data_IF_271984510443
#
_entry.id   IF_271984510443
#
_cell.length_a   1.000
_cell.length_b   1.000
_cell.length_c   1.000
_cell.angle_alpha   90.00
_cell.angle_beta   90.00
_cell.angle_gamma   90.00
#
_symmetry.space_group_name_H-M   'P 1'
#
loop_
_entity.id
_entity.type
_entity.pdbx_description
1 polymer ?
#
# COMPACT_ATOMS: atom_id res chain seq x y z
N UNK A 1 -12.31 -2.20 -8.88
CA UNK A 1 -12.38 -1.39 -7.08
C UNK A 1 -11.90 -0.53 -7.24
N UNK A 2 -12.49 0.54 -6.40
CA UNK A 2 -12.50 1.84 -5.74
C UNK A 2 -11.36 1.52 -4.55
N UNK A 3 -10.42 2.94 -4.21
CA UNK A 3 -9.21 2.18 -3.18
C UNK A 3 -9.76 1.99 -1.75
N UNK A 4 -11.54 2.64 -1.45
CA UNK A 4 -11.74 2.15 -0.21
C UNK A 4 -11.90 0.48 -0.02
N UNK A 5 -12.47 -0.14 -1.46
CA UNK A 5 -12.61 -1.83 -1.30
C UNK A 5 -11.16 -2.64 -1.05
N UNK A 6 -10.15 -2.14 -1.64
CA UNK A 6 -8.98 -2.23 -2.02
C UNK A 6 -8.70 -2.78 -0.14
N UNK A 7 -8.98 -1.31 0.00
CA UNK A 7 -7.87 -1.00 1.95
C UNK A 7 -8.65 -1.77 2.86
N UNK A 8 -10.61 -2.05 2.75
CA UNK A 8 -10.77 -3.01 3.18
C UNK A 8 -10.73 -3.99 3.31
N UNK A 9 -10.62 -4.51 2.17
CA UNK A 9 -9.75 -6.15 1.81
C UNK A 9 -8.80 -7.11 1.94
N UNK A 10 -7.51 -5.75 2.11
CA UNK A 10 -6.33 -5.60 2.99
C UNK A 10 -6.53 -5.79 4.55
N UNK A 11 -7.35 -4.82 4.70
CA UNK A 11 -7.47 -4.93 5.95
C UNK A 11 -8.33 -6.17 7.17
N UNK A 12 -8.83 -6.53 6.29
CA UNK A 12 -10.07 -7.56 6.60
C UNK A 12 -9.11 -9.06 6.69
N UNK A 13 -8.36 -9.11 5.41
CA UNK A 13 -7.33 -10.09 5.39
C UNK A 13 -6.36 -9.99 5.84
N UNK A 14 -5.57 -9.19 6.96
CA UNK A 14 -4.71 -8.97 7.85
C UNK A 14 -5.26 -9.70 8.85
N UNK A 15 -6.23 -9.14 9.27
CA UNK A 15 -6.87 -9.80 10.57
C UNK A 15 -7.08 -10.88 10.93
N UNK A 16 -7.44 -11.57 9.38
CA UNK A 16 -7.93 -12.49 9.37
C UNK A 16 -6.82 -14.52 9.44
N UNK A 17 -5.60 -13.43 9.21
CA UNK A 17 -4.14 -14.48 8.91
C UNK A 17 -3.71 -14.97 10.34
N UNK A 18 -3.92 -14.89 11.57
CA UNK A 18 -3.50 -15.10 12.56
C UNK A 18 -2.61 -14.38 12.80
N UNK A 19 -1.92 -13.41 12.90
CA UNK A 19 -0.81 -12.81 12.69
C UNK A 19 -0.22 -12.68 14.10
N UNK A 20 0.81 -12.60 14.04
CA UNK A 20 0.91 -12.31 16.18
C UNK A 20 1.15 -10.68 16.57
N UNK A 21 1.25 -9.59 15.22
CA UNK A 21 0.64 -8.47 15.46
C UNK A 21 -0.02 -8.08 13.93
N UNK A 22 -1.25 -8.11 13.90
CA UNK A 22 -1.64 -7.58 12.44
C UNK A 22 -1.75 -6.05 12.71
N UNK A 23 -1.40 -5.27 13.74
CA UNK A 23 -1.29 -3.90 13.62
C UNK A 23 -0.13 -3.49 12.64
N UNK A 24 0.86 -3.75 13.27
CA UNK A 24 2.14 -3.22 12.66
C UNK A 24 2.13 -3.18 10.92
N UNK A 25 1.26 -4.37 10.08
CA UNK A 25 0.65 -3.69 8.69
C UNK A 25 -0.55 -3.05 8.65
N UNK A 26 -1.49 -2.57 9.45
CA UNK A 26 -2.25 -2.07 9.33
C UNK A 26 -2.02 -0.60 9.34
N UNK A 27 -0.99 -0.42 10.29
CA UNK A 27 -0.43 1.20 10.42
C UNK A 27 0.47 1.37 9.33
N UNK A 28 1.32 0.41 8.80
CA UNK A 28 1.61 0.35 7.28
C UNK A 28 1.10 0.81 5.95
N UNK A 29 -0.59 0.02 5.82
CA UNK A 29 -1.24 0.63 5.16
C UNK A 29 -1.90 1.99 5.06
N UNK A 30 -2.15 2.24 6.38
CA UNK A 30 -2.43 3.86 6.67
C UNK A 30 -1.37 4.96 6.57
N UNK A 31 -0.34 5.05 6.88
CA UNK A 31 0.73 5.49 6.53
C UNK A 31 1.40 5.35 4.89
N UNK A 32 0.75 4.27 3.99
CA UNK A 32 1.28 4.19 2.94
C UNK A 32 -0.11 5.04 1.98
N UNK A 33 -1.41 4.75 2.85
CA UNK A 33 -2.37 6.22 1.87
C UNK A 33 -2.29 7.03 2.09
N UNK A 34 -1.51 7.79 3.33
CA UNK A 34 -1.09 9.29 3.61
C UNK A 34 -0.17 9.66 2.73
N UNK A 35 0.76 9.06 2.19
CA UNK A 35 1.79 9.31 1.13
C UNK A 35 1.56 9.10 -0.24
N UNK A 36 0.31 8.31 -0.58
CA UNK A 36 -0.15 8.20 -1.72
C UNK A 36 -0.92 9.35 -1.84
N UNK A 37 -2.04 9.71 -0.81
CA UNK A 37 -2.77 10.88 -1.37
C UNK A 37 -2.16 12.32 -1.16
N UNK A 38 -1.11 12.46 -0.87
CA UNK A 38 -0.62 13.41 -0.99
C UNK A 38 1.07 13.71 -2.46
N UNK A 39 1.39 12.65 -2.92
CA UNK A 39 2.12 12.37 -3.59
C UNK A 39 1.75 11.63 -5.15
N UNK A 40 0.55 10.61 -4.77
CA UNK A 40 0.16 9.63 -5.85
C UNK A 40 -1.39 9.96 -5.81
N UNK A 41 -2.25 11.50 -5.82
CA UNK A 41 -3.27 11.28 -6.16
C UNK A 41 -4.07 10.20 -6.68
N UNK A 42 -3.15 10.02 -8.13
CA UNK A 42 -4.03 9.54 -9.05
C UNK A 42 -4.31 7.70 -8.83
N UNK A 43 -3.48 7.20 -7.81
CA UNK A 43 -3.04 5.85 -7.61
C UNK A 43 -4.61 5.95 -6.54
N UNK A 44 -4.73 6.58 -5.99
CA UNK A 44 -6.30 6.81 -4.91
C UNK A 44 -7.79 6.83 -5.76
N UNK A 45 -7.48 7.80 -7.21
CA UNK A 45 -8.20 8.20 -7.48
C UNK A 45 -9.02 6.70 -8.74
N UNK A 46 -7.75 6.67 -9.35
CA UNK A 46 -8.07 5.27 -10.40
C UNK A 46 -7.38 4.37 -9.65
N UNK A 47 -7.57 3.35 -8.82
CA UNK A 47 -6.63 2.42 -8.28
C UNK A 47 -6.14 1.31 -9.47
N UNK A 48 -7.17 0.84 -9.96
CA UNK A 48 -6.77 -0.21 -11.09
C UNK A 48 -6.10 0.23 -12.23
N UNK A 49 -6.65 1.07 -12.45
CA UNK A 49 -5.64 1.98 -13.81
C UNK A 49 -4.07 2.45 -13.56
N UNK A 50 -3.97 3.61 -12.48
CA UNK A 50 -2.89 3.53 -12.01
C UNK A 50 -1.81 2.78 -11.48
N UNK A 51 -1.90 1.85 -10.76
CA UNK A 51 -1.25 0.68 -9.78
C UNK A 51 -0.58 -0.31 -11.25
N UNK A 52 -1.70 -0.43 -12.37
CA UNK A 52 -1.54 -1.14 -13.21
C UNK A 52 -0.28 -0.68 -14.45
N UNK A 53 -0.61 0.56 -14.24
CA UNK A 53 0.55 1.57 -15.23
C UNK A 53 2.20 1.49 -15.07
N UNK A 54 2.18 1.41 -13.55
CA UNK A 54 3.39 1.23 -13.05
C UNK A 54 3.87 0.05 -12.40
N UNK A 55 5.18 -0.47 -12.67
CA UNK A 55 5.74 -1.47 -11.59
C UNK A 55 5.67 -1.56 -10.50
N UNK A 56 5.63 -2.66 -9.99
CA UNK A 56 5.26 -2.83 -8.33
C UNK A 56 6.80 -2.41 -7.62
N UNK A 57 7.85 -2.58 -8.17
CA UNK A 57 9.57 -2.37 -7.70
C UNK A 57 9.60 -1.09 -7.77
N UNK A 58 9.52 -0.29 -8.55
CA UNK A 58 8.93 1.07 -9.57
C UNK A 58 8.41 2.09 -8.23
N UNK A 59 7.31 1.38 -8.37
CA UNK A 59 6.23 2.53 -7.03
C UNK A 59 7.09 2.04 -5.42
N UNK A 60 7.57 0.94 -5.42
CA UNK A 60 8.39 1.16 -4.09
C UNK A 60 9.61 1.60 -3.80
N UNK A 61 10.39 2.27 -5.29
CA UNK A 61 11.94 2.69 -5.40
C UNK A 61 11.12 4.55 -4.80
N UNK A 62 9.67 4.71 -5.77
CA UNK A 62 9.51 6.11 -5.70
C UNK A 62 8.80 6.90 -4.29
N UNK A 63 7.89 5.71 -3.81
CA UNK A 63 7.60 5.95 -2.49
C UNK A 63 8.25 5.86 -0.98
N UNK A 64 9.56 5.32 -1.09
CA UNK A 64 10.70 5.26 -0.14
C UNK A 64 11.32 6.30 -0.11
N UNK A 65 11.41 7.43 -1.48
CA UNK A 65 12.13 8.62 -1.65
C UNK A 65 11.49 9.40 -0.54
N UNK A 66 9.91 9.41 -0.15
CA UNK A 66 9.18 10.56 0.79
C UNK A 66 9.45 9.83 2.05
N UNK A 67 10.51 8.85 2.42
CA UNK A 67 10.53 8.39 3.83
C UNK A 67 11.90 8.86 4.06
N UNK A 68 11.95 8.98 5.23
CA UNK A 68 13.57 10.02 5.97
C UNK A 68 14.39 9.24 6.12
N UNK A 69 14.22 7.45 5.97
CA UNK A 69 15.42 6.70 5.37
C UNK A 69 15.50 6.40 4.82
N UNK A 70 14.55 7.13 3.40
CA UNK A 70 15.29 6.30 2.02
C UNK A 70 14.61 5.35 1.83
N UNK A 71 13.97 4.53 3.05
CA UNK A 71 13.53 2.51 2.72
C UNK A 71 11.95 2.83 3.43
N UNK A 72 12.00 1.63 2.41
CA UNK A 72 10.72 1.34 3.11
C UNK A 72 10.94 0.13 3.84
N UNK A 73 10.54 -0.30 5.09
CA UNK A 73 9.90 -1.47 6.23
C UNK A 73 9.55 -2.42 5.45
N UNK A 74 9.73 -3.97 5.69
CA UNK A 74 9.18 -5.01 5.53
C UNK A 74 7.56 -5.00 5.24
N UNK A 75 6.99 -4.29 6.47
CA UNK A 75 5.64 -3.89 6.75
C UNK A 75 4.74 -3.49 5.46
N UNK A 76 5.23 -1.83 5.01
CA UNK A 76 5.00 -1.17 4.07
C UNK A 76 5.54 -2.16 2.80
N UNK A 77 6.41 -2.67 2.15
CA UNK A 77 6.83 -3.43 1.21
C UNK A 77 5.65 -4.97 1.66
N UNK A 78 5.55 -5.51 1.95
CA UNK A 78 4.67 -6.41 2.25
C UNK A 78 2.92 -5.34 1.98
N UNK A 79 2.50 -4.70 2.15
CA UNK A 79 1.35 -3.85 2.14
C UNK A 79 1.20 -3.63 0.73
N UNK A 80 2.55 -3.12 0.00
CA UNK A 80 2.64 -2.91 -1.43
C UNK A 80 2.02 -3.99 -2.32
N UNK A 81 2.58 -5.11 -1.81
CA UNK A 81 2.59 -6.51 -2.86
C UNK A 81 0.77 -6.75 -2.43
N UNK A 82 0.36 -6.57 -1.36
CA UNK A 82 -1.13 -6.97 -0.96
C UNK A 82 -2.47 -5.77 -2.36
N UNK A 83 -1.43 -4.83 -2.23
CA UNK A 83 -2.14 -3.81 -2.91
C UNK A 83 -2.54 -4.50 -4.49
N UNK A 84 -0.65 -4.55 -5.09
CA UNK A 84 -0.55 -5.41 -6.42
C UNK A 84 -1.14 -6.76 -6.65
N UNK A 85 -1.33 -7.73 -5.37
CA UNK A 85 -2.47 -8.93 -5.80
C UNK A 85 -4.00 -8.52 -6.11
N UNK A 86 -4.82 -7.49 -5.89
CA UNK A 86 -5.90 -6.76 -5.43
C UNK A 86 -6.46 -5.96 -7.26
N UNK A 87 -5.49 -5.22 -7.55
CA UNK A 87 -5.56 -4.75 -8.91
C UNK A 87 -5.65 -4.90 -10.21
#
# INVERSE_FOLDING_TARGET
>A
MTWLEIKNSIRQDLNSRGLSNPNIRLNALDNLEDILKRHFPYLIKNPKEGFGKIDKNELKAQIAKYKSNGKLNSAESSVINEIYYRV
#
